data_IF_878200053754
#
_entry.id   IF_878200053754
#
_cell.length_a   1.000
_cell.length_b   1.000
_cell.length_c   1.000
_cell.angle_alpha   90.00
_cell.angle_beta   90.00
_cell.angle_gamma   90.00
#
_symmetry.space_group_name_H-M   'P 1'
#
loop_
_entity.id
_entity.type
_entity.pdbx_description
1 polymer ?
#
# COMPACT_ATOMS: atom_id res chain seq x y z
N UNK A 1 -0.01 -21.23 1.43
CA UNK A 1 1.15 -20.13 1.66
C UNK A 1 0.89 -18.56 1.60
N UNK A 2 1.11 -17.81 2.95
CA UNK A 2 0.75 -16.71 3.36
C UNK A 2 1.88 -15.46 3.01
N UNK A 3 1.97 -14.52 2.50
CA UNK A 3 3.24 -13.32 2.44
C UNK A 3 2.40 -12.45 3.25
N UNK A 4 3.89 -11.98 4.77
CA UNK A 4 4.10 -11.02 5.36
C UNK A 4 4.57 -9.84 4.93
N UNK A 5 4.08 -8.58 4.70
CA UNK A 5 5.21 -7.47 4.40
C UNK A 5 5.29 -6.77 5.59
N UNK A 6 6.48 -6.58 6.34
CA UNK A 6 6.57 -5.91 7.66
C UNK A 6 6.85 -4.81 7.66
N UNK A 7 6.27 -3.55 7.76
CA UNK A 7 6.74 -2.18 7.46
C UNK A 7 7.31 -1.80 8.93
N UNK A 8 8.34 -1.17 9.57
CA UNK A 8 8.73 -0.97 10.89
C UNK A 8 9.28 0.58 11.04
N UNK A 9 9.02 1.18 11.83
CA UNK A 9 10.07 2.25 11.80
C UNK A 9 11.45 2.54 13.16
N UNK A 10 12.20 2.41 12.83
CA UNK A 10 12.96 2.56 13.79
C UNK A 10 14.22 3.57 14.16
N UNK A 11 15.54 3.57 14.88
CA UNK A 11 16.10 4.76 15.27
C UNK A 11 16.80 5.67 14.08
N UNK A 12 17.30 4.38 12.74
CA UNK A 12 17.69 4.73 11.56
C UNK A 12 16.70 5.19 10.41
N UNK A 13 15.49 5.09 10.69
CA UNK A 13 14.45 4.97 9.75
C UNK A 13 13.40 4.32 9.11
N UNK A 14 12.41 4.28 7.92
CA UNK A 14 11.70 2.91 7.77
C UNK A 14 12.17 1.82 6.88
N UNK A 15 11.95 0.60 7.53
CA UNK A 15 12.43 -0.43 6.67
C UNK A 15 11.02 -1.60 6.09
N UNK A 16 11.27 -2.05 5.44
CA UNK A 16 10.34 -3.50 5.32
C UNK A 16 11.15 -4.57 5.12
N UNK A 17 10.79 -5.88 5.67
CA UNK A 17 11.12 -7.15 5.81
C UNK A 17 10.17 -8.04 5.01
N UNK A 18 10.03 -8.58 4.19
CA UNK A 18 8.98 -9.53 3.77
C UNK A 18 9.30 -11.48 4.52
N UNK A 19 8.20 -11.86 4.62
CA UNK A 19 8.20 -13.57 5.20
C UNK A 19 7.28 -14.08 4.40
N UNK A 20 7.51 -15.39 3.76
CA UNK A 20 6.85 -16.07 3.42
C UNK A 20 6.74 -17.01 4.01
N UNK A 21 5.42 -17.28 4.65
CA UNK A 21 4.37 -18.44 5.58
C UNK A 21 3.87 -19.82 4.94
N UNK A 22 4.70 -21.04 4.76
CA UNK A 22 4.42 -22.08 4.45
C UNK A 22 2.97 -22.98 4.93
N UNK A 23 2.67 -24.04 4.08
CA UNK A 23 1.46 -24.72 4.84
C UNK A 23 1.80 -25.16 6.22
N UNK A 24 2.75 -25.57 7.21
CA UNK A 24 3.44 -26.18 8.47
C UNK A 24 3.23 -24.88 9.06
N UNK A 25 3.32 -23.70 8.87
CA UNK A 25 3.21 -21.81 9.64
C UNK A 25 4.88 -21.66 9.80
N UNK A 26 5.62 -22.52 8.82
CA UNK A 26 7.30 -22.05 8.90
C UNK A 26 7.23 -21.09 8.86
N UNK A 27 8.11 -19.75 8.82
CA UNK A 27 8.11 -18.56 7.76
C UNK A 27 9.56 -18.56 7.93
N UNK A 28 9.79 -17.98 6.52
CA UNK A 28 11.12 -17.92 5.94
C UNK A 28 10.76 -16.47 5.41
N UNK A 29 12.26 -15.72 5.75
CA UNK A 29 12.77 -14.12 5.53
C UNK A 29 12.86 -14.03 3.91
N UNK A 30 11.93 -13.79 2.97
CA UNK A 30 12.54 -13.86 1.66
C UNK A 30 13.43 -12.39 1.47
N UNK A 31 12.52 -11.60 1.83
CA UNK A 31 13.41 -10.47 1.52
C UNK A 31 13.62 -8.94 2.63
N UNK A 32 14.66 -8.66 2.97
CA UNK A 32 14.66 -7.75 4.65
C UNK A 32 15.81 -6.14 4.35
N UNK A 33 15.46 -5.56 5.24
CA UNK A 33 15.65 -4.32 5.36
C UNK A 33 15.73 -3.24 3.63
N UNK A 34 15.08 -3.43 3.60
CA UNK A 34 14.39 -2.77 2.71
C UNK A 34 13.82 -1.48 3.01
N UNK A 35 14.71 -0.38 2.22
CA UNK A 35 14.56 1.07 2.74
C UNK A 35 13.22 1.25 2.02
N UNK A 36 12.56 2.00 3.20
CA UNK A 36 10.54 1.98 2.95
C UNK A 36 10.94 3.85 2.80
N UNK A 37 9.97 4.18 2.06
CA UNK A 37 9.27 5.52 1.88
C UNK A 37 7.82 5.56 2.47
N UNK A 38 7.45 6.39 3.51
CA UNK A 38 6.05 6.86 4.00
C UNK A 38 6.07 7.82 3.62
N UNK A 39 4.75 8.14 4.28
CA UNK A 39 4.12 9.66 4.52
C UNK A 39 4.99 10.46 5.23
N UNK A 40 4.60 11.78 4.71
CA UNK A 40 5.65 13.22 4.93
C UNK A 40 5.52 13.19 6.59
N UNK A 41 4.33 12.56 7.47
CA UNK A 41 4.24 12.71 8.80
C UNK A 41 4.56 11.33 9.63
N UNK A 42 5.74 10.65 8.59
CA UNK A 42 5.98 8.80 9.15
C UNK A 42 4.75 8.11 9.80
N UNK A 43 4.70 7.04 10.37
CA UNK A 43 4.24 6.52 10.54
C UNK A 43 2.89 6.91 11.73
N UNK A 44 1.80 6.37 11.29
CA UNK A 44 0.93 7.26 12.79
C UNK A 44 1.08 6.84 13.86
N UNK A 45 1.36 7.34 14.81
CA UNK A 45 1.46 7.11 16.26
C UNK A 45 0.29 6.09 16.67
N UNK A 46 0.47 5.43 18.03
CA UNK A 46 -0.86 4.25 18.31
C UNK A 46 -1.36 5.11 18.69
N UNK A 47 -2.48 4.59 18.85
CA UNK A 47 -4.10 5.03 19.85
C UNK A 47 -4.22 6.29 19.05
N UNK A 48 -3.54 7.24 17.70
CA UNK A 48 -4.09 8.32 17.17
C UNK A 48 -4.79 7.94 16.36
N UNK A 49 -5.51 9.01 15.75
CA UNK A 49 -6.62 9.02 14.63
C UNK A 49 -6.29 9.53 13.64
N UNK A 50 -6.18 8.51 12.38
CA UNK A 50 -5.85 8.77 11.07
C UNK A 50 -7.05 10.33 10.37
N UNK A 51 -6.26 10.80 9.78
CA UNK A 51 -7.38 12.11 8.83
C UNK A 51 -6.71 12.13 7.60
N UNK A 52 -7.61 12.35 6.67
CA UNK A 52 -7.33 13.23 5.06
C UNK A 52 -6.69 14.04 5.17
N UNK A 53 -5.52 13.81 4.61
CA UNK A 53 -4.69 15.21 4.08
C UNK A 53 -3.66 15.47 5.53
N UNK A 54 -3.13 14.18 6.51
CA UNK A 54 -2.73 14.35 7.52
C UNK A 54 -1.43 14.18 6.90
N UNK A 55 -0.98 13.27 6.13
CA UNK A 55 0.47 12.82 6.05
C UNK A 55 1.13 11.75 6.83
N UNK A 56 0.30 11.16 7.33
CA UNK A 56 0.83 9.93 7.94
C UNK A 56 0.52 8.59 7.31
N UNK A 57 1.38 7.59 7.22
CA UNK A 57 0.81 6.16 7.13
C UNK A 57 0.26 5.64 7.88
N UNK A 58 -1.00 4.79 7.62
CA UNK A 58 -2.05 3.96 8.97
C UNK A 58 -0.82 3.10 9.66
N UNK A 59 -1.10 3.14 10.58
CA UNK A 59 -0.51 2.21 12.02
C UNK A 59 -1.05 0.56 11.78
N UNK A 60 -0.85 -0.65 11.23
CA UNK A 60 -2.01 -2.00 12.03
C UNK A 60 -1.17 -2.90 10.58
N UNK A 61 -2.67 -3.59 10.72
CA UNK A 61 -2.42 -4.65 9.81
C UNK A 61 -3.83 -4.50 8.82
N UNK A 62 -3.30 -4.76 7.48
CA UNK A 62 -3.84 -4.20 6.54
C UNK A 62 -3.58 -5.39 5.35
N UNK A 63 -4.98 -6.36 4.40
CA UNK A 63 -5.06 -6.92 3.72
C UNK A 63 -4.77 -6.17 2.06
N UNK A 64 -4.04 -6.90 0.98
CA UNK A 64 -3.54 -6.58 0.07
C UNK A 64 -4.90 -7.01 -1.20
N UNK A 65 -5.82 -6.39 -1.45
CA UNK A 65 -7.09 -6.67 -1.85
C UNK A 65 -7.26 -6.50 -3.44
N UNK A 66 -6.42 -5.87 -4.10
CA UNK A 66 -6.41 -5.65 -5.13
C UNK A 66 -5.18 -4.80 -5.81
N UNK A 67 -4.96 -4.99 -7.04
CA UNK A 67 -3.76 -4.07 -7.68
C UNK A 67 -4.37 -3.83 -8.98
N UNK A 68 -3.78 -2.32 -9.46
CA UNK A 68 -3.72 -1.58 -10.73
C UNK A 68 -2.55 -1.14 -11.05
N UNK A 69 -2.47 -0.90 -11.99
CA UNK A 69 -1.07 -0.08 -12.77
C UNK A 69 -1.21 -0.34 -14.82
N UNK A 70 0.02 0.86 -14.84
CA UNK A 70 -0.21 0.82 -16.38
C UNK A 70 1.54 -0.37 -16.89
N UNK A 71 1.84 -0.94 -15.92
CA UNK A 71 2.46 -2.20 -15.98
C UNK A 71 1.91 -3.44 -16.49
N UNK A 72 2.62 -3.96 -17.40
CA UNK A 72 2.33 -5.91 -17.84
C UNK A 72 1.76 -6.15 -16.26
N UNK A 73 0.99 -7.12 -15.76
CA UNK A 73 0.67 -7.96 -14.87
C UNK A 73 1.78 -9.12 -15.40
N UNK A 74 2.42 -9.44 -14.04
CA UNK A 74 3.86 -10.39 -14.22
C UNK A 74 3.38 -11.83 -14.58
N UNK A 75 2.69 -12.28 -14.77
CA UNK A 75 2.21 -13.40 -15.40
C UNK A 75 1.81 -13.28 -16.65
N UNK A 76 1.36 -12.26 -17.68
CA UNK A 76 0.52 -11.93 -18.46
C UNK A 76 -1.17 -12.13 -18.26
N UNK A 77 -1.70 -12.75 -17.00
CA UNK A 77 -3.24 -12.97 -16.62
C UNK A 77 -3.23 -11.71 -15.44
N UNK A 78 -5.03 -11.35 -16.17
CA UNK A 78 -5.37 -10.16 -14.91
C UNK A 78 -5.62 -10.67 -13.89
N UNK A 79 -4.68 -11.16 -13.09
CA UNK A 79 -4.50 -12.09 -11.95
C UNK A 79 -3.17 -12.11 -11.26
N UNK A 80 -2.54 -10.84 -10.51
CA UNK A 80 -1.07 -10.90 -9.87
C UNK A 80 -1.77 -11.77 -8.73
N UNK A 81 -1.32 -13.53 -8.79
CA UNK A 81 -1.19 -14.19 -7.87
C UNK A 81 -2.57 -14.51 -6.75
N UNK A 82 -3.16 -14.36 -7.26
CA UNK A 82 -4.40 -14.62 -6.97
C UNK A 82 -5.23 -13.45 -6.77
N UNK A 83 -4.48 -11.93 -6.71
CA UNK A 83 -5.16 -10.54 -6.85
C UNK A 83 -5.59 -9.97 -7.65
N UNK A 84 -6.82 -9.52 -7.77
CA UNK A 84 -7.40 -9.16 -9.34
C UNK A 84 -6.40 -7.67 -9.89
N UNK A 85 -6.02 -7.97 -11.18
CA UNK A 85 -5.03 -6.86 -11.61
C UNK A 85 -6.10 -5.83 -12.83
N UNK A 86 -5.95 -4.77 -12.50
CA UNK A 86 -6.83 -3.72 -13.60
C UNK A 86 -5.47 -2.90 -14.45
N UNK A 87 -5.38 -3.67 -15.20
CA UNK A 87 -4.35 -2.41 -16.49
C UNK A 87 -5.24 -1.23 -16.74
N UNK A 88 -4.54 -0.32 -16.45
CA UNK A 88 -4.78 1.24 -16.61
C UNK A 88 -4.44 1.45 -17.96
N UNK A 89 -4.64 1.69 -18.67
CA UNK A 89 -4.03 2.45 -20.39
C UNK A 89 -4.10 3.82 -20.51
N UNK A 90 -4.99 4.85 -20.19
CA UNK A 90 -4.57 6.11 -20.47
C UNK A 90 -5.50 6.70 -18.98
N UNK A 91 -5.08 8.02 -19.17
CA UNK A 91 -5.56 9.21 -18.11
C UNK A 91 -6.79 9.20 -18.40
N UNK A 92 -7.39 9.53 -17.48
CA UNK A 92 -8.89 9.52 -16.78
C UNK A 92 -9.64 8.81 -17.60
N UNK A 93 -8.83 7.13 -16.97
CA UNK A 93 -9.73 6.04 -17.26
C UNK A 93 -10.53 5.20 -16.33
N UNK A 94 -9.87 5.48 -15.52
CA UNK A 94 -9.98 4.87 -13.81
C UNK A 94 -9.36 5.94 -12.89
N UNK A 95 -10.56 6.49 -11.70
CA UNK A 95 -10.00 7.08 -11.19
C UNK A 95 -10.18 6.28 -9.50
N UNK A 96 -9.33 6.80 -8.20
CA UNK A 96 -9.65 6.74 -6.89
C UNK A 96 -9.97 8.25 -6.13
N UNK A 97 -11.50 8.22 -5.67
CA UNK A 97 -12.14 9.71 -5.38
C UNK A 97 -11.31 9.49 -3.99
N UNK A 98 -10.76 10.39 -3.81
CA UNK A 98 -10.12 11.12 -2.50
C UNK A 98 -10.96 12.10 -1.98
N UNK A 99 -12.18 12.64 -2.51
CA UNK A 99 -13.43 13.81 -2.02
C UNK A 99 -14.37 13.07 -0.95
N UNK A 100 -14.12 13.87 0.10
CA UNK A 100 -14.51 13.06 1.13
C UNK A 100 -16.03 13.64 1.62
N UNK A 101 -16.76 14.29 0.32
CA UNK A 101 -18.06 14.84 0.36
C UNK A 101 -18.70 13.87 -0.30
N UNK A 102 -17.69 13.02 -1.61
CA UNK A 102 -18.20 12.12 -2.47
C UNK A 102 -19.02 10.36 -1.44
N UNK A 103 -20.16 10.73 -2.82
CA UNK A 103 -20.47 8.97 -1.88
C UNK A 103 -20.05 8.01 -2.42
N UNK A 104 -19.01 8.64 -3.90
CA UNK A 104 -17.81 7.11 -3.45
C UNK A 104 -16.42 7.84 -3.07
N UNK A 105 -16.11 7.99 -1.70
CA UNK A 105 -15.22 8.13 -1.28
C UNK A 105 -14.24 6.84 -0.95
N UNK A 106 -13.74 7.07 -1.37
CA UNK A 106 -12.18 6.09 -1.02
C UNK A 106 -12.16 4.89 -1.95
N UNK A 107 -13.26 5.08 -3.37
CA UNK A 107 -12.92 3.53 -4.19
C UNK A 107 -12.68 3.79 -5.54
N UNK A 108 -12.30 3.56 -6.25
CA UNK A 108 -11.63 3.34 -7.28
C UNK A 108 -13.51 3.60 -8.55
N UNK A 109 -13.08 4.35 -9.50
CA UNK A 109 -14.26 4.37 -10.01
C UNK A 109 -13.92 4.41 -11.37
N UNK A 110 -14.87 4.05 -12.46
CA UNK A 110 -14.43 4.78 -14.11
C UNK A 110 -15.14 6.37 -14.47
N UNK A 111 -13.55 7.11 -14.52
CA UNK A 111 -13.83 8.30 -14.91
C UNK A 111 -14.98 8.73 -15.40
N UNK A 112 -15.83 9.64 -15.14
CA UNK A 112 -16.88 10.50 -16.02
C UNK A 112 -16.75 11.98 -15.60
N UNK A 113 -17.18 13.03 -17.10
CA UNK A 113 -16.98 14.00 -16.75
C UNK A 113 -18.33 14.98 -15.59
N UNK A 114 -19.42 13.64 -15.82
CA UNK A 114 -20.76 14.22 -15.00
C UNK A 114 -20.46 12.90 -13.84
N UNK A 115 -19.63 13.47 -12.82
CA UNK A 115 -19.43 12.95 -11.56
C UNK A 115 -19.89 13.62 -10.13
N UNK A 116 -19.91 13.43 -9.29
CA UNK A 116 -20.53 14.16 -7.68
C UNK A 116 -18.81 13.91 -6.78
N UNK A 117 -17.61 14.29 -7.60
CA UNK A 117 -16.25 14.53 -6.71
C UNK A 117 -15.63 16.23 -6.95
N UNK A 118 -14.69 16.49 -6.63
CA UNK A 118 -14.36 17.55 -6.53
C UNK A 118 -13.21 17.15 -6.65
N UNK A 119 -12.39 16.18 -6.14
CA UNK A 119 -11.34 15.44 -6.32
C UNK A 119 -11.19 14.21 -6.37
N UNK A 120 -9.96 13.51 -7.53
CA UNK A 120 -9.96 11.95 -7.20
C UNK A 120 -8.39 11.90 -7.62
N UNK A 121 -7.67 10.96 -7.75
CA UNK A 121 -6.59 10.52 -8.24
C UNK A 121 -6.46 9.73 -9.38
N UNK A 122 -5.92 10.02 -9.90
CA UNK A 122 -5.65 9.82 -11.87
C UNK A 122 -5.08 8.41 -11.74
N UNK A 123 -5.14 7.46 -11.96
CA UNK A 123 -4.55 5.62 -11.92
C UNK A 123 -3.51 5.75 -12.62
N UNK A 124 -3.36 6.49 -13.83
CA UNK A 124 -2.62 6.68 -14.95
C UNK A 124 -1.78 7.47 -14.74
N UNK A 125 -0.96 7.09 -13.41
CA UNK A 125 0.41 7.71 -13.15
C UNK A 125 1.63 7.62 -13.23
N UNK A 126 2.99 8.61 -13.13
CA UNK A 126 3.91 7.51 -13.33
C UNK A 126 4.41 6.50 -12.15
N UNK A 127 3.54 7.05 -11.13
CA UNK A 127 4.49 6.03 -9.91
C UNK A 127 3.55 4.75 -10.06
N UNK A 128 2.59 4.62 -10.57
CA UNK A 128 1.45 3.30 -10.80
C UNK A 128 1.85 2.66 -12.12
N UNK A 129 3.01 1.96 -12.17
CA UNK A 129 3.63 0.70 -12.66
C UNK A 129 2.63 -0.02 -12.18
N UNK A 130 3.25 -0.45 -10.94
CA UNK A 130 2.60 -1.55 -10.35
C UNK A 130 1.87 -0.86 -8.76
N UNK A 131 0.76 -1.02 -8.44
CA UNK A 131 -0.01 -0.28 -7.69
C UNK A 131 -0.66 -1.33 -6.75
N UNK A 132 -0.86 -1.49 -5.27
CA UNK A 132 -1.64 -2.33 -4.53
C UNK A 132 -2.44 -1.63 -3.92
N UNK A 133 -3.59 -1.88 -3.50
CA UNK A 133 -4.65 -1.46 -2.62
C UNK A 133 -4.29 -1.93 -1.27
N UNK A 134 -3.96 -0.95 -0.30
CA UNK A 134 -3.71 -1.14 1.52
C UNK A 134 -5.06 -1.12 1.48
N UNK A 135 -6.01 -2.17 2.23
CA UNK A 135 -7.15 -2.05 2.27
C UNK A 135 -7.51 -1.41 3.76
N UNK A 136 -6.89 -0.28 3.74
CA UNK A 136 -7.56 0.37 4.97
C UNK A 136 -8.29 1.64 5.43
N UNK A 137 -9.09 2.04 5.53
CA UNK A 137 -10.32 2.54 5.79
C UNK A 137 -11.01 1.71 4.40
N UNK A 138 -11.63 0.65 4.99
CA UNK A 138 -12.49 0.08 4.04
C UNK A 138 -13.92 0.30 3.71
N UNK A 139 -14.30 0.33 5.12
CA UNK A 139 -15.84 0.95 5.48
C UNK A 139 -15.90 2.58 4.65
N UNK A 140 -15.09 2.97 3.91
CA UNK A 140 -15.12 4.30 3.48
C UNK A 140 -15.20 5.51 4.40
N UNK A 141 -15.35 5.89 5.37
CA UNK A 141 -15.28 6.35 6.11
C UNK A 141 -14.96 7.62 5.92
N UNK A 142 -15.79 8.83 5.50
CA UNK A 142 -15.04 9.49 4.86
C UNK A 142 -14.33 11.03 6.32
N UNK A 143 -13.26 11.52 5.23
CA UNK A 143 -12.19 11.93 6.02
C UNK A 143 -10.93 11.04 7.22
N UNK A 144 -11.74 9.32 7.13
CA UNK A 144 -10.07 8.74 7.69
C UNK A 144 -9.08 8.59 6.69
N UNK A 145 -8.81 9.48 5.82
CA UNK A 145 -8.27 9.46 4.69
C UNK A 145 -8.61 8.18 3.86
N UNK A 146 -7.71 8.08 2.79
CA UNK A 146 -8.45 7.40 1.17
C UNK A 146 -6.98 7.38 0.57
N UNK A 147 -6.78 6.70 -0.50
CA UNK A 147 -5.67 6.42 -1.72
C UNK A 147 -4.92 5.64 -1.13
N UNK A 148 -4.98 4.75 0.00
CA UNK A 148 -3.81 4.37 0.48
C UNK A 148 -3.14 3.42 0.17
N UNK A 149 -1.79 3.63 -0.81
CA UNK A 149 -1.16 2.53 -1.65
C UNK A 149 -0.15 2.29 -1.70
N UNK A 150 0.51 0.51 -1.90
CA UNK A 150 1.82 0.23 -2.18
C UNK A 150 1.91 0.69 -3.72
N UNK A 151 2.92 1.62 -4.02
CA UNK A 151 3.50 2.32 -5.18
C UNK A 151 5.00 2.44 -5.06
N UNK A 152 5.71 3.00 -6.53
CA UNK A 152 6.96 3.43 -6.76
C UNK A 152 7.28 4.64 -5.94
N UNK A 153 8.28 4.71 -5.56
CA UNK A 153 9.15 5.91 -4.75
C UNK A 153 9.13 6.72 -5.84
N UNK A 154 8.94 7.93 -5.41
CA UNK A 154 9.24 9.31 -6.34
C UNK A 154 11.15 9.67 -6.60
N UNK A 155 11.10 9.78 -7.46
CA UNK A 155 12.91 10.14 -7.14
C UNK A 155 13.37 10.87 -6.17
N UNK A 156 14.25 10.88 -5.58
CA UNK A 156 14.96 11.58 -4.51
C UNK A 156 14.23 11.10 -2.82
N UNK A 157 13.65 9.95 -3.54
CA UNK A 157 12.82 9.14 -1.98
C UNK A 157 11.91 10.26 -1.39
N UNK A 158 11.50 11.39 -2.24
CA UNK A 158 10.45 12.21 -1.13
C UNK A 158 9.31 11.59 -0.56
N UNK A 159 8.79 12.05 0.22
CA UNK A 159 8.05 10.95 1.05
C UNK A 159 6.61 11.65 0.15
N UNK A 160 5.76 10.08 0.73
CA UNK A 160 4.67 10.21 0.05
C UNK A 160 3.48 10.74 0.69
N UNK A 161 2.12 10.80 0.70
CA UNK A 161 0.97 11.39 1.06
C UNK A 161 0.19 10.87 2.17
N UNK A 162 1.08 9.51 2.47
CA UNK A 162 0.66 8.63 3.13
C UNK A 162 0.96 6.93 2.53
N UNK A 163 0.83 7.09 1.36
CA UNK A 163 1.16 5.34 0.74
C UNK A 163 2.79 4.55 1.61
N UNK A 164 3.00 4.27 1.01
CA UNK A 164 3.90 3.21 0.90
C UNK A 164 4.59 3.01 0.34
N UNK A 165 6.29 3.11 -0.44
CA UNK A 165 7.13 3.19 -1.47
C UNK A 165 7.95 2.74 -1.30
N UNK A 166 8.66 2.34 -2.13
CA UNK A 166 9.77 1.31 -2.73
C UNK A 166 10.45 2.10 -4.01
N UNK A 167 12.04 1.92 -4.24
CA UNK A 167 12.33 1.92 -5.27
C UNK A 167 11.80 1.04 -6.31
N UNK A 168 11.84 1.26 -7.31
CA UNK A 168 11.54 0.58 -8.63
C UNK A 168 11.14 -0.96 -8.45
N UNK A 169 12.92 -1.25 -8.53
CA UNK A 169 13.34 -3.14 -8.81
C UNK A 169 13.15 -3.34 -7.33
N UNK A 170 13.06 -2.58 -6.12
CA UNK A 170 12.84 -3.44 -4.57
C UNK A 170 10.94 -3.79 -4.68
N UNK A 171 10.14 -2.91 -5.86
CA UNK A 171 8.71 -2.92 -5.48
C UNK A 171 8.67 -4.09 -6.26
N UNK A 172 9.19 -4.07 -7.72
CA UNK A 172 9.22 -5.14 -8.59
C UNK A 172 9.39 -6.60 -7.67
N UNK A 173 10.19 -6.82 -6.58
CA UNK A 173 10.68 -7.90 -6.25
C UNK A 173 9.44 -8.06 -4.91
N UNK A 174 8.70 -6.79 -4.26
CA UNK A 174 8.09 -7.19 -3.52
C UNK A 174 6.56 -7.92 -4.50
N UNK A 175 6.23 -6.95 -5.41
CA UNK A 175 5.30 -7.71 -6.82
C UNK A 175 5.52 -9.09 -6.49
N UNK A 176 6.55 -9.37 -7.29
CA UNK A 176 6.61 -10.98 -7.42
C UNK A 176 6.35 -12.18 -6.01
N UNK A 177 6.25 -11.22 -4.79
CA UNK A 177 6.28 -12.71 -3.78
C UNK A 177 4.69 -11.92 -3.31
N UNK A 178 4.11 -11.38 -3.86
CA UNK A 178 2.61 -10.75 -3.35
C UNK A 178 1.63 -12.34 -3.67
N UNK A 179 0.79 -12.83 -2.52
CA UNK A 179 -0.05 -13.90 -2.96
C UNK A 179 -1.55 -13.42 -2.29
N UNK A 180 -2.48 -14.27 -2.30
CA UNK A 180 -4.35 -13.74 -2.36
C UNK A 180 -3.91 -13.61 -1.02
N UNK A 181 -3.43 -13.89 0.17
CA UNK A 181 -3.00 -14.66 1.08
C UNK A 181 -2.24 -13.50 2.03
N UNK A 182 -1.60 -12.06 1.11
CA UNK A 182 -0.70 -11.17 1.18
C UNK A 182 -1.75 -10.11 2.64
N UNK A 183 -0.63 -9.56 3.34
CA UNK A 183 -0.91 -8.66 4.30
C UNK A 183 0.25 -7.92 4.69
N UNK A 184 -0.14 -6.84 4.80
CA UNK A 184 1.28 -5.46 4.97
C UNK A 184 0.49 -4.97 6.83
N UNK A 185 1.94 -5.26 7.05
CA UNK A 185 1.85 -5.33 8.88
C UNK A 185 2.76 -3.74 8.85
N UNK A 186 2.07 -2.80 9.46
CA UNK A 186 3.19 -1.60 9.65
C UNK A 186 2.94 -1.05 10.87
N UNK A 187 4.09 -1.00 11.83
CA UNK A 187 4.90 -0.68 13.19
C UNK A 187 5.36 0.74 13.00
N UNK A 188 4.86 1.97 13.61
CA UNK A 188 5.41 2.91 14.03
C UNK A 188 6.39 2.79 14.83
N UNK A 189 7.18 4.08 14.95
CA UNK A 189 8.39 3.83 16.06
C UNK A 189 7.97 3.67 17.71
N UNK A 190 6.71 4.11 18.11
CA UNK A 190 6.27 3.77 19.49
C UNK A 190 5.84 2.22 19.28
N UNK A 191 6.02 1.86 18.46
CA UNK A 191 5.73 0.21 18.35
C UNK A 191 7.29 -0.82 17.89
N UNK A 192 8.04 -0.41 17.55
CA UNK A 192 9.05 -1.42 17.14
C UNK A 192 9.45 -2.17 18.12
N UNK A 193 9.67 -2.01 19.32
CA UNK A 193 9.52 -3.24 20.41
C UNK A 193 8.30 -4.70 20.07
N UNK A 194 7.29 -4.09 19.56
CA UNK A 194 6.41 -5.06 19.40
C UNK A 194 6.57 -5.74 18.09
N UNK A 195 6.73 -4.67 17.01
CA UNK A 195 7.77 -5.18 15.46
C UNK A 195 8.52 -6.29 15.50
N UNK A 196 9.73 -6.02 16.49
CA UNK A 196 10.49 -7.34 16.63
C UNK A 196 9.93 -8.30 17.53
N UNK A 197 9.11 -8.49 18.27
CA UNK A 197 8.92 -9.60 18.75
C UNK A 197 7.53 -10.35 17.84
N UNK A 198 7.40 -9.53 17.33
CA UNK A 198 6.40 -10.28 15.67
C UNK A 198 7.51 -10.91 14.77
N UNK A 199 8.26 -10.12 14.46
CA UNK A 199 9.17 -10.87 13.00
C UNK A 199 9.91 -12.23 13.59
N UNK A 200 10.05 -12.48 15.06
CA UNK A 200 10.80 -13.43 15.39
C UNK A 200 9.73 -14.53 15.78
N UNK A 201 8.34 -14.46 16.11
CA UNK A 201 7.44 -15.50 16.06
C UNK A 201 6.53 -15.79 14.93
N UNK A 202 7.20 -14.85 13.97
CA UNK A 202 6.65 -15.23 12.53
C UNK A 202 7.08 -16.75 12.04
#
# INVERSE_FOLDING_TARGET
MITKIVVFEDEKGVFTNVYRINDNGIAEEILSNILTIVGRSVILPFGEQKREGDGFTPQGEYKITYTFGYGEPFNGDEIIKGIPYLKVNDKNEYVWVDDENSKKYNTLQRYTERNDWDSAEDLFHELYEYTAVIDYNKECIAGNGSAIFIHKAREGNTPTAGCVAWQRDDLLNIFRVLTKNTSICIFGKDRYAEAKVYMSEL
#
